data_IF_205760259971
#
_entry.id   IF_205760259971
#
_cell.length_a   1.000
_cell.length_b   1.000
_cell.length_c   1.000
_cell.angle_alpha   90.00
_cell.angle_beta   90.00
_cell.angle_gamma   90.00
#
_symmetry.space_group_name_H-M   'P 1'
#
loop_
_entity.id
_entity.type
_entity.pdbx_description
1 polymer ?
#
# COMPACT_ATOMS: atom_id res chain seq x y z
N UNK A 1 21.18 3.06 -0.72
CA UNK A 1 20.37 3.30 -0.89
C UNK A 1 19.77 4.15 -0.51
N UNK A 2 19.45 5.32 -0.10
CA UNK A 2 18.91 6.51 0.94
C UNK A 2 17.30 6.28 0.56
N UNK A 3 16.69 5.63 -0.19
CA UNK A 3 15.11 5.37 -0.29
C UNK A 3 14.68 4.86 0.86
N UNK A 4 15.06 3.90 1.84
CA UNK A 4 14.45 3.26 3.22
C UNK A 4 14.42 4.30 3.88
N UNK A 5 15.17 5.17 4.09
CA UNK A 5 15.53 6.28 5.53
C UNK A 5 14.42 7.35 5.49
N UNK A 6 13.69 7.56 3.97
CA UNK A 6 12.70 9.02 4.38
C UNK A 6 11.11 7.91 4.36
N UNK A 7 11.35 7.07 4.11
CA UNK A 7 9.94 5.80 4.27
C UNK A 7 9.52 5.81 6.00
N UNK A 8 8.19 6.13 6.55
CA UNK A 8 8.13 6.25 7.59
C UNK A 8 8.36 4.95 8.33
N UNK A 9 7.38 3.92 7.56
CA UNK A 9 7.98 2.25 8.08
C UNK A 9 9.30 1.83 7.85
N UNK A 10 10.50 2.86 7.95
CA UNK A 10 12.10 2.58 7.60
C UNK A 10 12.27 1.29 6.74
N UNK A 11 11.66 0.74 5.79
CA UNK A 11 12.06 -0.17 5.07
C UNK A 11 11.07 -0.02 3.86
N UNK A 12 11.71 -0.86 2.46
CA UNK A 12 11.03 -0.77 1.68
C UNK A 12 9.66 -1.98 1.64
N UNK A 13 8.83 -1.66 0.30
CA UNK A 13 7.41 -2.55 0.36
C UNK A 13 8.36 -4.07 -0.41
N UNK A 14 7.92 -5.23 0.05
CA UNK A 14 7.88 -6.42 -0.99
C UNK A 14 6.99 -6.50 -1.86
N UNK A 15 6.84 -7.55 -2.98
CA UNK A 15 6.73 -7.59 -3.99
C UNK A 15 4.77 -8.19 -3.22
N UNK A 16 5.31 -9.38 -2.45
CA UNK A 16 4.10 -9.94 -1.74
C UNK A 16 3.11 -9.82 -0.76
N UNK A 17 3.79 -8.11 0.07
CA UNK A 17 3.07 -7.94 0.81
C UNK A 17 1.77 -6.91 -0.26
N UNK A 18 2.28 -6.38 -1.70
CA UNK A 18 1.73 -5.63 -2.94
C UNK A 18 0.75 -6.57 -3.17
N UNK A 19 1.04 -7.67 -3.28
CA UNK A 19 0.25 -8.59 -3.66
C UNK A 19 -1.08 -9.52 -2.85
N UNK A 20 -0.83 -9.68 -1.37
CA UNK A 20 -1.80 -9.41 -0.72
C UNK A 20 -2.57 -8.71 -0.94
N UNK A 21 -2.44 -7.19 -0.81
CA UNK A 21 -3.48 -6.01 -1.04
C UNK A 21 -4.33 -6.33 -2.40
N UNK A 22 -3.60 -6.88 -3.64
CA UNK A 22 -4.57 -7.39 -4.69
C UNK A 22 -5.37 -8.48 -4.30
N UNK A 23 -5.05 -9.03 -4.02
CA UNK A 23 -5.46 -10.52 -3.55
C UNK A 23 -6.93 -10.26 -2.61
N UNK A 24 -6.54 -9.10 -1.55
CA UNK A 24 -7.94 -8.94 -0.76
C UNK A 24 -8.58 -8.20 -1.84
N UNK A 25 -8.46 -7.06 -2.63
CA UNK A 25 -9.34 -6.84 -3.27
C UNK A 25 -10.01 -7.32 -4.65
N UNK A 26 -9.18 -8.26 -4.83
CA UNK A 26 -10.35 -9.58 -6.17
C UNK A 26 -11.07 -10.39 -5.49
N UNK A 27 -10.88 -10.07 -3.89
CA UNK A 27 -12.17 -10.91 -3.11
C UNK A 27 -13.43 -10.73 -2.74
N UNK A 28 -14.05 -11.55 -2.18
CA UNK A 28 -15.99 -11.69 -1.84
C UNK A 28 -15.67 -10.26 -0.97
N UNK A 29 -14.52 -10.00 0.09
CA UNK A 29 -14.44 -9.04 0.92
C UNK A 29 -14.66 -7.44 0.84
N UNK A 30 -14.25 -7.46 -0.69
CA UNK A 30 -14.05 -6.20 -0.89
C UNK A 30 -15.02 -5.63 -1.92
N UNK A 31 -16.42 -6.24 -1.69
CA UNK A 31 -17.47 -6.28 -2.96
C UNK A 31 -18.18 -4.82 -2.66
N UNK A 32 -17.93 -4.18 -1.65
CA UNK A 32 -18.44 -2.84 -1.82
C UNK A 32 -17.40 -1.68 -1.88
N UNK A 33 -15.95 -2.06 -2.29
CA UNK A 33 -15.44 -1.27 -2.78
C UNK A 33 -15.01 -0.74 -3.86
N UNK A 34 -14.83 0.76 -4.40
CA UNK A 34 -14.51 0.92 -5.82
C UNK A 34 -14.14 1.94 -5.97
N UNK A 35 -13.64 2.39 -6.83
CA UNK A 35 -12.92 3.20 -7.47
C UNK A 35 -11.86 4.61 -6.39
N UNK A 36 -11.64 3.38 -5.81
CA UNK A 36 -10.64 4.00 -4.71
C UNK A 36 -8.89 4.08 -5.17
N UNK A 37 -8.28 5.02 -4.94
CA UNK A 37 -6.27 4.44 -4.59
C UNK A 37 -6.09 4.60 -3.58
N UNK A 38 -5.52 3.69 -3.14
CA UNK A 38 -5.10 2.80 -1.80
C UNK A 38 -3.54 2.99 -1.80
N UNK A 39 -2.92 4.47 -1.21
CA UNK A 39 -1.80 4.21 -1.17
C UNK A 39 -0.73 2.80 -0.84
N UNK A 40 0.32 2.36 -1.02
CA UNK A 40 0.95 0.95 -0.05
C UNK A 40 2.27 1.56 -0.42
N UNK A 41 2.75 2.81 0.22
CA UNK A 41 4.03 3.53 0.18
C UNK A 41 4.58 3.49 1.29
N UNK A 42 4.10 3.01 2.36
CA UNK A 42 5.15 2.82 3.93
C UNK A 42 5.24 3.95 4.73
N UNK A 43 4.13 4.70 3.88
CA UNK A 43 3.78 6.36 4.62
C UNK A 43 4.00 7.57 3.58
N UNK A 44 5.08 7.06 3.01
CA UNK A 44 5.93 8.17 2.13
C UNK A 44 5.25 9.30 1.78
N UNK A 45 3.72 9.24 1.11
CA UNK A 45 3.11 10.25 0.85
C UNK A 45 2.22 10.62 2.11
N UNK A 46 2.46 12.05 2.44
CA UNK A 46 2.24 12.94 3.47
C UNK A 46 1.20 13.91 3.22
N UNK A 47 -0.19 13.65 2.98
CA UNK A 47 -1.12 14.36 3.01
C UNK A 47 -2.55 13.42 3.51
N UNK A 48 -3.50 14.35 3.96
CA UNK A 48 -4.61 13.81 5.24
C UNK A 48 -5.86 12.81 4.15
N UNK A 49 -5.39 13.19 2.42
CA UNK A 49 -6.19 12.49 1.49
C UNK A 49 -5.70 12.13 0.13
#
# INVERSE_FOLDING_TARGET
>A
ARISADVPAKRLGTPEEFGQICAFLCSVHAGYLTGQNIPVDGGLYVSAF
#
